data_IF_337007883587
#
_entry.id   IF_337007883587
#
_cell.length_a   1.000
_cell.length_b   1.000
_cell.length_c   1.000
_cell.angle_alpha   90.00
_cell.angle_beta   90.00
_cell.angle_gamma   90.00
#
_symmetry.space_group_name_H-M   'P 1'
#
loop_
_entity.id
_entity.type
_entity.pdbx_description
1 polymer ?
#
# COMPACT_ATOMS: atom_id res chain seq x y z
N UNK A 1 28.87 -10.57 -32.83
CA UNK A 1 28.26 -8.69 -32.11
C UNK A 1 26.87 -8.70 -32.45
N UNK A 2 25.97 -9.45 -33.93
CA UNK A 2 24.84 -9.83 -33.30
C UNK A 2 23.96 -10.10 -32.05
N UNK A 3 24.40 -11.61 -31.99
CA UNK A 3 23.42 -12.37 -30.77
C UNK A 3 24.01 -11.40 -29.32
N UNK A 4 24.82 -10.70 -28.90
CA UNK A 4 25.39 -9.53 -27.77
C UNK A 4 24.66 -8.85 -27.69
N UNK A 5 24.41 -8.28 -28.86
CA UNK A 5 23.60 -7.06 -28.71
C UNK A 5 21.42 -7.25 -28.61
N UNK A 6 21.06 -8.39 -29.27
CA UNK A 6 19.91 -9.17 -28.83
C UNK A 6 19.67 -9.32 -27.41
N UNK A 7 20.64 -10.26 -27.05
CA UNK A 7 20.70 -10.98 -25.51
C UNK A 7 20.89 -9.22 -24.44
N UNK A 8 21.50 -8.37 -25.19
CA UNK A 8 21.77 -7.41 -23.72
C UNK A 8 20.45 -6.30 -23.81
N UNK A 9 19.79 -6.21 -25.47
CA UNK A 9 18.71 -5.81 -25.55
C UNK A 9 17.25 -6.32 -24.68
N UNK A 10 17.04 -7.48 -24.29
CA UNK A 10 16.11 -8.55 -24.07
C UNK A 10 16.60 -8.23 -22.51
N UNK A 11 17.91 -8.31 -22.04
CA UNK A 11 17.98 -7.96 -20.45
C UNK A 11 17.18 -6.12 -19.87
N UNK A 12 17.33 -5.40 -20.77
CA UNK A 12 17.28 -4.23 -20.84
C UNK A 12 15.72 -3.86 -20.75
N UNK A 13 14.97 -4.82 -21.47
CA UNK A 13 13.54 -4.82 -21.85
C UNK A 13 12.85 -5.58 -20.51
N UNK A 14 13.41 -6.26 -20.09
CA UNK A 14 12.73 -7.37 -18.68
C UNK A 14 13.46 -6.64 -17.65
N UNK A 15 14.35 -5.19 -17.42
CA UNK A 15 14.70 -4.79 -16.28
C UNK A 15 13.63 -3.39 -16.07
N UNK A 16 13.04 -3.01 -17.08
CA UNK A 16 12.23 -1.83 -17.50
C UNK A 16 10.59 -2.00 -16.92
N UNK A 17 10.40 -3.49 -16.59
CA UNK A 17 9.15 -3.67 -16.21
C UNK A 17 9.05 -3.87 -14.75
N UNK A 18 10.23 -4.21 -13.49
CA UNK A 18 10.38 -3.90 -12.54
C UNK A 18 9.78 -2.70 -11.55
N UNK A 19 9.84 -1.44 -12.49
CA UNK A 19 9.33 -0.31 -11.58
C UNK A 19 7.60 -0.44 -10.99
N UNK A 20 8.12 -0.76 -10.00
CA UNK A 20 7.21 -1.04 -8.99
C UNK A 20 6.33 0.77 -8.93
N UNK A 21 5.37 0.83 -9.52
CA UNK A 21 4.85 2.10 -9.72
C UNK A 21 4.33 2.04 -8.05
N UNK A 22 5.03 2.62 -7.18
CA UNK A 22 4.62 2.85 -5.98
C UNK A 22 3.73 4.58 -5.94
N UNK A 23 2.46 4.72 -5.28
CA UNK A 23 1.96 5.80 -5.74
C UNK A 23 2.74 7.25 -4.52
N UNK A 24 2.20 7.91 -4.66
CA UNK A 24 2.21 9.05 -3.71
C UNK A 24 1.07 9.61 -2.45
N UNK A 25 0.60 8.58 -2.71
CA UNK A 25 -0.48 8.77 -1.62
C UNK A 25 -0.29 7.61 -0.26
N UNK A 26 -0.08 9.09 0.77
CA UNK A 26 0.53 8.51 2.27
C UNK A 26 -0.30 7.74 3.07
N UNK A 27 0.17 7.62 4.25
CA UNK A 27 -1.01 6.47 5.36
C UNK A 27 -2.27 7.25 5.89
N UNK A 28 -3.54 6.56 5.56
CA UNK A 28 -4.70 7.25 5.75
C UNK A 28 -5.44 7.35 5.04
N UNK A 29 -4.41 8.16 3.80
CA UNK A 29 -4.92 8.90 2.47
C UNK A 29 -6.11 8.33 1.87
N UNK A 30 -7.24 9.03 1.14
CA UNK A 30 -8.29 7.94 0.26
C UNK A 30 -7.51 7.41 -1.66
N UNK A 31 -7.67 6.41 -1.11
CA UNK A 31 -7.00 5.50 -2.68
C UNK A 31 -8.19 5.32 -2.90
N UNK A 32 -8.23 5.20 -4.49
CA UNK A 32 -8.99 4.00 -5.11
C UNK A 32 -8.70 2.92 -5.64
N UNK A 33 -7.14 2.12 -5.56
CA UNK A 33 -6.52 1.33 -6.01
C UNK A 33 -5.61 0.91 -5.77
N UNK A 34 -4.52 0.39 -5.10
CA UNK A 34 -3.47 -0.27 -4.65
C UNK A 34 -2.12 0.33 -4.99
N UNK A 35 -1.82 0.61 -6.48
CA UNK A 35 -0.88 1.55 -7.34
C UNK A 35 -1.22 3.08 -6.88
N UNK A 36 -2.05 4.03 -6.07
CA UNK A 36 -2.31 5.27 -5.79
C UNK A 36 -1.26 4.99 -3.85
N UNK A 37 -1.32 4.01 -3.36
CA UNK A 37 -0.19 3.45 -2.00
C UNK A 37 0.67 4.03 -2.39
N UNK A 38 1.61 4.66 -1.59
CA UNK A 38 2.78 4.62 -1.29
C UNK A 38 3.35 3.22 -0.79
N UNK A 39 5.20 2.88 -0.93
CA UNK A 39 5.12 1.50 -0.80
C UNK A 39 5.05 1.01 -0.01
N UNK A 40 4.88 -0.27 0.55
CA UNK A 40 4.24 -0.60 2.46
C UNK A 40 2.83 -0.37 2.61
N UNK A 41 2.02 0.64 2.04
CA UNK A 41 0.81 1.07 2.19
C UNK A 41 -0.21 0.14 0.94
N UNK A 42 -1.55 -0.51 1.23
CA UNK A 42 -2.26 -0.95 0.89
C UNK A 42 -3.93 -0.50 0.93
N UNK A 43 -4.86 -0.29 -0.61
CA UNK A 43 -5.35 0.31 -0.56
C UNK A 43 -6.70 -0.33 -0.14
N UNK A 44 -7.28 -0.17 1.18
CA UNK A 44 -8.22 -0.90 2.17
C UNK A 44 -9.48 0.07 2.20
N UNK A 45 -10.69 -0.58 1.99
CA UNK A 45 -11.96 0.67 1.72
C UNK A 45 -12.04 2.01 1.58
N UNK A 46 -10.47 2.03 0.64
CA UNK A 46 -10.38 3.41 0.16
C UNK A 46 -9.94 4.25 0.34
N UNK A 47 -8.98 3.50 1.54
CA UNK A 47 -8.16 4.62 2.45
C UNK A 47 -6.75 3.40 2.37
N UNK A 48 -5.51 3.96 2.09
CA UNK A 48 -4.29 3.60 2.29
C UNK A 48 -4.00 2.95 3.73
N UNK A 49 -3.91 1.87 4.08
CA UNK A 49 -3.65 1.41 5.39
C UNK A 49 -2.38 0.93 5.03
N UNK A 50 -1.33 0.01 6.30
CA UNK A 50 -0.35 -0.37 6.25
C UNK A 50 -0.33 -1.95 5.72
N UNK A 51 0.14 -2.41 4.67
CA UNK A 51 0.57 -4.03 4.59
C UNK A 51 0.88 -4.57 5.67
N UNK A 52 0.04 -6.26 5.83
CA UNK A 52 0.04 -6.74 6.90
C UNK A 52 1.61 -7.17 6.98
N UNK A 53 2.24 -7.83 5.94
CA UNK A 53 3.71 -7.97 5.62
C UNK A 53 4.63 -6.56 6.48
N UNK A 54 4.41 -5.57 6.85
CA UNK A 54 4.73 -4.00 7.28
C UNK A 54 4.08 -3.67 8.86
N UNK A 55 3.02 -4.08 9.22
CA UNK A 55 2.68 -4.03 10.07
C UNK A 55 2.84 -4.55 11.15
N UNK A 56 4.34 -4.69 11.87
CA UNK A 56 4.92 -5.50 12.64
C UNK A 56 4.96 -4.98 14.61
N UNK A 57 4.22 -5.72 15.05
CA UNK A 57 3.92 -5.53 16.36
C UNK A 57 2.53 -4.43 16.21
N UNK A 58 1.49 -4.87 15.32
CA UNK A 58 0.52 -4.36 15.09
C UNK A 58 -0.45 -5.79 16.26
N UNK A 59 -1.52 -5.11 16.24
CA UNK A 59 -2.82 -5.44 16.92
C UNK A 59 -3.64 -6.44 16.23
N UNK A 60 -3.23 -6.35 14.76
CA UNK A 60 -3.90 -7.28 13.91
C UNK A 60 -5.12 -6.59 13.36
N UNK A 61 -5.31 -5.22 13.71
CA UNK A 61 -6.87 -4.40 13.49
C UNK A 61 -6.25 -3.85 12.24
N UNK A 62 -5.12 -3.52 11.47
CA UNK A 62 -5.16 -2.79 10.31
C UNK A 62 -6.04 -3.41 9.10
N UNK A 63 -6.29 -2.23 8.59
CA UNK A 63 -7.42 -2.66 7.44
C UNK A 63 -8.91 -2.71 8.14
N UNK A 64 -9.00 -2.86 9.37
CA UNK A 64 -10.38 -3.62 10.07
C UNK A 64 -11.01 -2.25 10.22
N UNK A 65 -12.67 -2.33 10.09
CA UNK A 65 -13.49 -0.93 10.24
C UNK A 65 -13.35 -0.51 11.33
N UNK A 66 -13.67 0.40 11.89
CA UNK A 66 -13.28 1.51 12.86
C UNK A 66 -14.66 2.40 12.80
N UNK A 67 -14.99 2.80 14.53
CA UNK A 67 -15.59 4.03 14.24
C UNK A 67 -14.40 5.25 15.14
N UNK A 68 -13.80 5.01 16.13
CA UNK A 68 -13.01 5.86 16.45
C UNK A 68 -11.46 5.32 16.87
N UNK A 69 -10.60 6.42 17.40
CA UNK A 69 -9.10 5.89 17.57
C UNK A 69 -8.70 5.13 18.73
N UNK A 70 -10.04 4.73 19.79
CA UNK A 70 -9.94 3.86 20.18
C UNK A 70 -10.02 2.02 20.03
N UNK A 71 -10.96 2.26 18.68
CA UNK A 71 -11.04 0.29 18.20
C UNK A 71 -9.46 0.56 17.71
N UNK A 72 -8.72 0.76 17.01
CA UNK A 72 -7.41 1.11 16.49
C UNK A 72 -6.32 0.70 17.57
N UNK A 73 -6.52 0.61 18.46
CA UNK A 73 -5.42 0.59 19.69
C UNK A 73 -4.71 -0.91 19.00
N UNK A 74 -3.11 0.01 18.97
CA UNK A 74 -2.19 -0.68 18.73
C UNK A 74 -2.34 -1.19 17.34
N UNK A 75 -2.92 -0.50 15.83
CA UNK A 75 -3.13 -0.49 14.84
C UNK A 75 -2.98 0.83 14.33
N UNK A 76 -2.64 1.68 15.08
CA UNK A 76 -2.59 2.92 13.99
C UNK A 76 -4.16 4.05 14.49
N UNK A 77 -4.40 4.68 13.52
CA UNK A 77 -5.37 5.70 13.99
C UNK A 77 -6.79 5.60 12.83
N UNK A 78 -8.05 5.38 13.66
CA UNK A 78 -9.24 5.48 12.57
C UNK A 78 -9.57 5.99 11.43
N UNK A 79 -8.97 6.25 10.26
CA UNK A 79 -8.88 7.10 9.18
C UNK A 79 -10.09 6.62 8.20
N UNK A 80 -10.66 7.91 7.96
CA UNK A 80 -11.81 7.99 6.55
C UNK A 80 -11.35 7.14 4.92
N UNK A 81 -11.94 6.49 4.75
CA UNK A 81 -11.44 5.51 3.14
C UNK A 81 -12.83 6.17 2.25
N UNK A 82 -13.20 5.80 1.04
CA UNK A 82 -14.18 5.74 0.24
C UNK A 82 -15.80 5.58 0.78
N UNK A 83 -16.52 6.46 0.92
CA UNK A 83 -18.02 6.12 1.08
C UNK A 83 -18.84 6.08 2.20
N UNK A 84 -17.88 6.53 3.10
CA UNK A 84 -18.15 7.13 4.60
C UNK A 84 -17.55 5.91 5.59
N UNK A 85 -16.91 4.88 4.94
CA UNK A 85 -16.00 4.00 5.64
C UNK A 85 -15.09 4.33 5.95
N UNK A 86 -14.73 3.59 7.14
CA UNK A 86 -13.59 3.94 8.54
C UNK A 86 -12.52 2.58 8.88
N UNK A 87 -11.61 2.91 8.94
CA UNK A 87 -10.54 1.81 9.31
C UNK A 87 -9.00 2.41 9.84
N UNK A 88 -8.61 1.05 10.72
CA UNK A 88 -7.81 1.46 11.19
C UNK A 88 -6.51 1.57 10.48
N UNK A 89 -5.66 2.56 10.69
CA UNK A 89 -4.55 2.74 9.40
C UNK A 89 -3.27 1.60 9.96
N UNK A 90 -2.79 1.06 10.74
CA UNK A 90 -1.69 0.48 10.57
C UNK A 90 -0.92 1.41 11.73
N UNK A 91 0.28 0.81 12.07
CA UNK A 91 1.56 1.21 12.93
C UNK A 91 2.39 1.43 12.09
#
# INVERSE_FOLDING_TARGET
>A
MRKLCIAAACLIIAGATLTLMAGDKGQGEKCFNEAECEFGLTCTDGACVKKKEFDYGGSGKTGKPCNNDADCIGSGTCVEGAFGKKVCSGN
#
